data_IF_040787379747
#
_entry.id   IF_040787379747
#
_cell.length_a   1.000
_cell.length_b   1.000
_cell.length_c   1.000
_cell.angle_alpha   90.00
_cell.angle_beta   90.00
_cell.angle_gamma   90.00
#
_symmetry.space_group_name_H-M   'P 1'
#
loop_
_entity.id
_entity.type
_entity.pdbx_description
1 polymer ?
#
# COMPACT_ATOMS: atom_id res chain seq x y z
N UNK A 1 -6.24 7.21 12.66
CA UNK A 1 -6.38 6.64 13.91
C UNK A 1 -4.61 6.14 14.11
N UNK A 2 -3.66 6.97 15.18
CA UNK A 2 -2.46 6.73 15.57
C UNK A 2 -2.01 5.01 15.91
N UNK A 3 -0.55 4.80 15.40
CA UNK A 3 -0.42 3.09 15.70
C UNK A 3 0.43 3.33 17.12
N UNK A 4 0.03 2.30 17.67
CA UNK A 4 0.53 2.11 18.88
C UNK A 4 2.49 1.93 18.50
N UNK A 5 3.43 2.59 19.08
CA UNK A 5 4.57 2.66 19.34
C UNK A 5 4.92 1.44 20.34
N UNK A 6 5.49 0.19 19.45
CA UNK A 6 5.41 -0.79 20.81
C UNK A 6 6.42 0.22 21.81
N UNK A 7 6.01 -0.42 22.81
CA UNK A 7 7.14 -0.35 23.77
C UNK A 7 8.09 -0.86 24.34
N UNK A 8 9.81 -0.07 24.24
CA UNK A 8 10.59 -0.51 24.37
C UNK A 8 11.14 -1.36 25.87
N UNK A 9 10.75 -2.71 26.34
CA UNK A 9 11.85 -3.15 26.66
C UNK A 9 12.41 -2.35 27.79
N UNK A 10 12.72 -2.38 28.89
CA UNK A 10 13.86 -1.59 29.59
C UNK A 10 14.79 -2.98 30.18
N UNK A 11 15.66 -2.28 29.99
CA UNK A 11 16.98 -3.04 29.75
C UNK A 11 17.43 -2.51 31.02
N UNK A 12 17.23 -3.86 32.24
CA UNK A 12 17.72 -4.31 33.57
C UNK A 12 19.21 -4.01 33.80
N UNK A 13 20.39 -2.45 34.43
CA UNK A 13 21.34 -2.40 34.59
C UNK A 13 21.79 -3.48 35.36
N UNK A 14 22.98 -3.82 35.35
CA UNK A 14 23.74 -5.12 35.91
C UNK A 14 24.22 -4.41 37.26
N UNK A 15 24.25 -5.23 38.02
CA UNK A 15 24.33 -4.64 39.95
C UNK A 15 26.15 -4.76 39.81
N UNK A 16 26.91 -3.95 40.81
CA UNK A 16 28.47 -3.90 40.43
C UNK A 16 28.76 -5.33 41.65
N UNK A 17 29.61 -5.95 41.30
CA UNK A 17 30.75 -7.16 41.61
C UNK A 17 31.35 -6.74 42.88
N UNK A 18 31.85 -7.12 43.44
CA UNK A 18 32.81 -6.87 44.91
C UNK A 18 34.16 -6.96 44.18
N UNK A 19 35.21 -6.18 44.09
CA UNK A 19 36.63 -6.33 44.29
C UNK A 19 37.15 -7.81 45.59
N UNK A 20 37.76 -8.50 44.83
CA UNK A 20 39.05 -9.22 45.67
C UNK A 20 39.63 -9.70 44.83
N UNK A 21 40.80 -9.51 44.92
CA UNK A 21 42.34 -10.28 45.46
C UNK A 21 43.68 -9.66 44.19
N UNK A 22 44.02 -8.96 44.66
CA UNK A 22 45.65 -9.05 43.53
C UNK A 22 46.76 -10.56 43.63
N UNK A 23 47.03 -10.79 42.59
CA UNK A 23 48.09 -11.90 42.61
C UNK A 23 48.88 -11.74 41.04
N UNK A 24 50.20 -11.69 41.49
CA UNK A 24 50.90 -11.17 39.93
C UNK A 24 51.51 -12.58 39.40
N UNK A 25 50.96 -12.91 38.17
CA UNK A 25 51.97 -13.77 37.16
C UNK A 25 52.75 -13.14 36.77
N UNK A 26 53.70 -13.32 36.33
CA UNK A 26 54.57 -13.03 35.42
C UNK A 26 54.47 -14.12 34.38
N UNK A 27 53.85 -13.96 33.19
CA UNK A 27 54.04 -14.54 31.66
C UNK A 27 54.21 -13.88 30.62
N UNK A 28 55.48 -14.70 30.12
CA UNK A 28 56.51 -14.32 28.59
C UNK A 28 55.83 -13.61 27.66
N UNK A 29 56.46 -12.58 27.04
CA UNK A 29 56.18 -12.15 25.53
C UNK A 29 56.70 -13.39 24.69
N UNK A 30 55.17 -14.11 24.01
CA UNK A 30 55.62 -14.47 22.69
C UNK A 30 54.87 -13.28 21.56
N UNK A 31 55.98 -12.37 21.20
CA UNK A 31 55.26 -11.71 19.91
C UNK A 31 55.57 -12.28 18.97
N UNK A 32 53.98 -12.74 18.64
CA UNK A 32 53.73 -12.99 17.17
C UNK A 32 53.17 -12.19 16.32
N UNK A 33 54.60 -11.79 15.54
CA UNK A 33 53.88 -11.24 14.34
C UNK A 33 53.32 -11.34 13.70
N UNK A 34 51.65 -10.95 13.66
CA UNK A 34 51.07 -11.03 12.69
C UNK A 34 50.94 -9.78 11.69
N UNK A 35 51.78 -9.86 10.87
CA UNK A 35 51.60 -9.23 9.56
C UNK A 35 50.04 -8.78 8.78
N UNK A 36 49.65 -8.06 9.65
CA UNK A 36 48.54 -7.08 9.31
C UNK A 36 48.70 -6.87 7.74
N UNK A 37 48.29 -7.27 6.80
CA UNK A 37 47.86 -6.74 5.54
C UNK A 37 46.94 -6.18 5.83
N UNK A 38 46.83 -4.76 6.53
CA UNK A 38 45.48 -3.92 5.27
C UNK A 38 45.31 -4.18 3.78
N UNK A 39 44.77 -5.11 4.04
CA UNK A 39 43.42 -5.25 3.09
C UNK A 39 43.01 -3.62 2.76
N UNK A 40 43.61 -3.29 1.44
CA UNK A 40 42.79 -1.78 0.76
C UNK A 40 41.23 -2.25 0.72
N UNK A 41 40.88 -1.04 1.53
CA UNK A 41 39.23 -0.89 1.94
C UNK A 41 38.96 -0.49 -0.06
N UNK A 42 38.02 -1.74 -0.40
CA UNK A 42 37.16 -1.88 -1.27
C UNK A 42 37.09 -0.61 -1.78
N UNK A 43 37.44 0.40 -3.16
CA UNK A 43 37.23 1.63 -3.67
C UNK A 43 35.59 1.96 -3.31
N UNK A 44 35.63 3.31 -3.17
CA UNK A 44 33.56 3.53 -2.93
C UNK A 44 33.34 3.35 -4.22
N UNK A 45 32.18 2.77 -4.23
CA UNK A 45 31.53 1.93 -5.29
C UNK A 45 31.06 3.48 -6.15
N UNK A 46 31.41 3.35 -7.44
CA UNK A 46 31.32 4.10 -8.55
C UNK A 46 29.12 5.00 -8.19
N UNK A 47 29.63 5.59 -7.48
CA UNK A 47 28.19 6.67 -7.33
C UNK A 47 27.69 6.61 -8.56
N UNK A 48 27.82 7.22 -9.49
CA UNK A 48 27.96 7.45 -10.95
C UNK A 48 26.90 6.73 -11.83
N UNK A 49 27.40 5.64 -11.42
CA UNK A 49 26.89 4.11 -11.91
C UNK A 49 25.54 3.93 -11.07
N UNK A 50 25.71 3.83 -9.93
CA UNK A 50 24.46 3.29 -9.12
C UNK A 50 23.36 4.87 -8.94
N UNK A 51 23.80 5.77 -9.18
CA UNK A 51 22.56 7.12 -9.89
C UNK A 51 22.11 6.97 -10.95
N UNK A 52 23.17 6.66 -12.00
CA UNK A 52 22.39 6.23 -13.47
C UNK A 52 21.13 5.11 -13.77
N UNK A 53 21.58 3.98 -12.18
CA UNK A 53 20.68 2.79 -12.29
C UNK A 53 19.62 3.31 -11.71
N UNK A 54 19.06 4.40 -10.66
CA UNK A 54 18.47 4.96 -9.99
C UNK A 54 17.59 6.14 -10.24
N UNK A 55 18.03 6.68 -12.03
CA UNK A 55 17.40 7.84 -12.59
C UNK A 55 15.97 6.89 -12.67
N UNK A 56 15.22 8.42 -12.75
CA UNK A 56 13.86 8.07 -11.97
C UNK A 56 13.02 9.13 -13.51
N UNK A 57 12.16 8.29 -14.70
CA UNK A 57 11.05 9.52 -15.52
C UNK A 57 9.56 9.36 -15.00
N UNK A 58 9.08 10.43 -15.01
CA UNK A 58 7.44 10.55 -14.37
C UNK A 58 6.84 9.40 -15.55
N UNK A 59 6.50 9.05 -15.21
CA UNK A 59 5.55 7.57 -16.04
C UNK A 59 4.04 7.72 -15.07
N UNK A 60 2.95 7.73 -15.71
CA UNK A 60 1.18 7.49 -15.43
C UNK A 60 1.01 6.59 -15.63
N UNK A 61 0.14 6.01 -14.25
CA UNK A 61 -0.23 4.34 -14.74
C UNK A 61 -1.67 4.71 -14.99
N UNK A 62 -2.34 5.99 -15.18
CA UNK A 62 -3.32 5.69 -16.26
C UNK A 62 -2.97 5.73 -18.19
N UNK A 63 -1.96 5.78 -18.38
CA UNK A 63 -1.16 5.90 -19.74
C UNK A 63 -1.16 3.94 -19.89
N UNK A 64 -1.11 3.48 -19.03
CA UNK A 64 -1.35 1.43 -19.38
C UNK A 64 -2.31 1.42 -18.77
N UNK A 65 -3.29 1.35 -17.98
CA UNK A 65 -4.40 0.92 -18.03
C UNK A 65 -4.83 0.12 -18.92
N UNK A 66 -5.39 -1.10 -19.37
CA UNK A 66 -6.33 -1.15 -20.14
C UNK A 66 -7.72 -0.88 -20.21
N UNK A 67 -8.23 -0.69 -21.39
CA UNK A 67 -9.31 -0.26 -21.47
C UNK A 67 -10.43 -1.44 -20.96
N UNK A 68 -11.49 -0.83 -20.16
CA UNK A 68 -12.81 -1.20 -19.39
C UNK A 68 -14.14 -1.89 -20.58
N UNK A 69 -14.42 -3.57 -20.10
CA UNK A 69 -15.40 -3.22 -21.40
C UNK A 69 -16.47 -2.87 -20.03
N UNK A 70 -17.51 -2.23 -20.55
CA UNK A 70 -18.40 -1.91 -19.98
C UNK A 70 -19.66 -3.30 -19.58
N UNK A 71 -19.63 -4.08 -19.75
CA UNK A 71 -20.07 -5.67 -19.32
C UNK A 71 -19.42 -5.98 -18.26
N UNK A 72 -18.07 -5.99 -18.05
CA UNK A 72 -17.31 -6.58 -17.12
C UNK A 72 -17.23 -5.15 -15.77
N UNK A 73 -17.68 -3.82 -16.40
CA UNK A 73 -17.46 -2.95 -15.36
C UNK A 73 -18.79 -3.27 -14.63
N UNK A 74 -19.93 -3.27 -14.85
CA UNK A 74 -21.49 -3.68 -14.65
C UNK A 74 -20.90 -4.37 -13.51
N UNK A 75 -20.27 -5.46 -13.40
CA UNK A 75 -20.25 -6.54 -12.28
C UNK A 75 -19.12 -5.75 -11.46
N UNK A 76 -18.33 -5.30 -11.91
CA UNK A 76 -17.36 -4.28 -10.57
C UNK A 76 -18.25 -3.31 -9.97
N UNK A 77 -18.71 -2.39 -11.27
CA UNK A 77 -19.62 -1.36 -10.05
C UNK A 77 -20.95 -1.88 -9.08
N UNK A 78 -21.71 -3.18 -9.41
CA UNK A 78 -22.61 -3.71 -8.59
C UNK A 78 -21.68 -4.20 -7.22
N UNK A 79 -20.80 -5.16 -7.56
CA UNK A 79 -19.92 -5.34 -6.03
C UNK A 79 -19.95 -4.29 -5.28
N UNK A 80 -19.10 -3.45 -5.82
CA UNK A 80 -18.78 -2.50 -5.48
C UNK A 80 -20.03 -1.31 -4.64
N UNK A 81 -21.02 -1.56 -5.32
CA UNK A 81 -22.14 -0.78 -4.62
C UNK A 81 -22.61 -1.90 -3.08
N UNK A 82 -22.71 -2.87 -3.14
CA UNK A 82 -22.78 -4.16 -2.40
C UNK A 82 -21.83 -3.69 -1.48
N UNK A 83 -20.77 -3.29 -1.35
CA UNK A 83 -20.00 -2.98 -0.42
C UNK A 83 -20.06 -1.92 0.11
N UNK A 84 -20.33 -0.67 -0.41
CA UNK A 84 -20.97 0.85 0.17
C UNK A 84 -22.45 0.49 1.13
N UNK A 85 -22.96 -0.68 1.02
CA UNK A 85 -24.12 -0.37 1.68
C UNK A 85 -24.27 -0.63 2.94
N UNK A 86 -25.03 -0.02 3.93
CA UNK A 86 -24.83 0.03 5.49
C UNK A 86 -25.50 -1.69 5.82
N UNK A 87 -24.77 -1.91 7.28
CA UNK A 87 -25.04 -2.98 7.30
C UNK A 87 -24.20 -4.24 7.13
N UNK A 88 -24.27 -5.44 8.12
CA UNK A 88 -24.04 -6.77 6.98
C UNK A 88 -23.30 -6.83 5.67
N UNK A 89 -22.02 -7.28 5.56
CA UNK A 89 -21.68 -7.84 4.36
C UNK A 89 -21.81 -9.09 3.48
N UNK A 90 -21.78 -9.26 2.42
CA UNK A 90 -22.02 -10.16 1.60
C UNK A 90 -20.48 -10.04 0.78
N UNK A 91 -19.35 -10.33 1.41
CA UNK A 91 -18.45 -10.31 0.58
C UNK A 91 -18.10 -11.64 -0.41
N UNK A 92 -18.83 -12.91 -0.13
CA UNK A 92 -18.57 -13.88 -1.20
C UNK A 92 -19.20 -13.94 -2.25
N UNK A 93 -20.88 -12.64 -1.92
CA UNK A 93 -21.30 -12.55 -3.42
C UNK A 93 -21.09 -11.09 -3.71
N UNK A 94 -19.75 -10.24 -3.56
CA UNK A 94 -18.95 -9.20 -4.01
C UNK A 94 -17.80 -10.27 -4.37
N UNK A 95 -17.37 -10.95 -4.02
CA UNK A 95 -16.45 -12.13 -4.60
C UNK A 95 -16.51 -13.04 -5.87
N UNK A 96 -17.73 -13.17 -6.16
CA UNK A 96 -18.21 -13.80 -6.68
C UNK A 96 -18.17 -12.65 -8.48
N UNK A 97 -18.96 -12.07 -8.37
CA UNK A 97 -18.51 -10.68 -9.28
C UNK A 97 -17.09 -10.20 -9.84
N UNK A 98 -16.68 -10.33 -8.51
CA UNK A 98 -14.85 -9.85 -9.15
C UNK A 98 -14.34 -10.77 -9.79
N UNK A 99 -14.39 -12.29 -9.44
CA UNK A 99 -14.27 -12.99 -10.10
C UNK A 99 -14.28 -13.60 -11.59
N UNK A 100 -15.62 -13.15 -11.94
CA UNK A 100 -15.86 -13.00 -13.47
C UNK A 100 -15.63 -12.10 -14.19
N UNK A 101 -15.51 -10.69 -13.23
CA UNK A 101 -14.94 -9.64 -14.09
C UNK A 101 -13.73 -10.08 -14.00
N UNK A 102 -12.94 -10.19 -13.53
CA UNK A 102 -11.18 -10.10 -13.01
C UNK A 102 -10.83 -11.43 -14.45
N UNK A 103 -11.27 -12.66 -14.26
CA UNK A 103 -11.32 -13.48 -15.43
C UNK A 103 -11.40 -13.17 -16.70
N UNK A 104 -12.39 -11.90 -17.15
CA UNK A 104 -12.16 -11.38 -18.35
C UNK A 104 -11.72 -9.50 -17.98
N UNK A 105 -10.16 -9.78 -17.57
CA UNK A 105 -9.13 -8.99 -17.55
C UNK A 105 -9.82 -7.55 -17.02
N UNK A 106 -10.68 -7.48 -16.21
CA UNK A 106 -11.39 -6.27 -15.06
C UNK A 106 -10.09 -5.69 -14.25
N UNK A 107 -9.67 -5.22 -14.33
CA UNK A 107 -8.38 -4.66 -13.45
C UNK A 107 -8.44 -4.73 -11.89
N UNK A 108 -9.54 -3.75 -12.08
CA UNK A 108 -10.24 -3.61 -10.72
C UNK A 108 -10.86 -4.15 -9.43
N UNK A 109 -11.65 -4.66 -10.48
CA UNK A 109 -11.97 -6.25 -10.25
C UNK A 109 -10.86 -7.16 -9.72
N UNK A 110 -10.01 -7.52 -10.30
CA UNK A 110 -8.90 -8.22 -9.93
C UNK A 110 -8.33 -8.08 -8.41
N UNK A 111 -8.34 -6.60 -8.59
CA UNK A 111 -7.22 -6.26 -7.28
C UNK A 111 -8.08 -5.72 -5.91
N UNK A 112 -9.60 -5.83 -6.19
CA UNK A 112 -10.03 -5.71 -5.12
C UNK A 112 -10.80 -7.39 -4.97
N UNK A 113 -10.69 -8.49 -5.37
CA UNK A 113 -10.36 -9.61 -5.23
C UNK A 113 -9.60 -9.91 -4.58
N UNK A 114 -8.29 -9.43 -4.47
CA UNK A 114 -7.23 -9.87 -3.84
C UNK A 114 -7.08 -9.42 -2.21
N UNK A 115 -7.63 -8.16 -2.46
CA UNK A 115 -8.21 -7.78 -1.05
C UNK A 115 -8.71 -8.95 -0.19
N UNK A 116 -10.34 -8.94 -0.39
CA UNK A 116 -10.76 -9.67 0.22
C UNK A 116 -10.36 -10.80 0.39
N UNK A 117 -10.48 -11.71 -1.03
CA UNK A 117 -9.32 -13.47 -0.59
C UNK A 117 -8.11 -13.02 0.43
N UNK A 118 -6.95 -12.32 0.42
CA UNK A 118 -5.89 -12.27 1.03
C UNK A 118 -6.39 -11.96 2.32
N UNK A 119 -7.22 -11.42 2.81
CA UNK A 119 -7.83 -10.99 4.30
C UNK A 119 -8.83 -12.25 4.48
N UNK A 120 -9.27 -12.91 3.78
CA UNK A 120 -10.25 -13.68 4.53
C UNK A 120 -11.64 -13.30 4.37
N UNK A 121 -11.63 -12.21 3.86
CA UNK A 121 -13.28 -11.70 3.87
C UNK A 121 -13.79 -12.51 2.80
N UNK A 122 -13.70 -12.85 1.82
CA UNK A 122 -14.00 -13.66 0.67
C UNK A 122 -13.66 -15.35 0.86
N UNK A 123 -14.46 -16.31 0.98
CA UNK A 123 -14.60 -18.06 0.99
C UNK A 123 -13.33 -17.99 -0.85
N UNK A 124 -12.17 -18.57 -0.25
CA UNK A 124 -11.36 -19.80 -1.42
C UNK A 124 -10.42 -21.08 -1.21
N UNK A 125 -11.06 -22.12 -2.12
CA UNK A 125 -10.75 -23.24 -1.57
C UNK A 125 -8.81 -23.54 -1.39
N UNK A 126 -8.22 -22.28 -1.97
CA UNK A 126 -6.70 -21.53 -2.10
C UNK A 126 -6.62 -20.89 -2.02
N UNK A 127 -6.58 -19.17 -0.55
CA UNK A 127 -6.74 -18.37 -0.73
C UNK A 127 -5.45 -17.81 -1.35
N UNK A 128 -4.27 -18.06 -0.77
CA UNK A 128 -2.79 -17.24 -1.18
C UNK A 128 -2.26 -17.65 -2.44
N UNK A 129 -2.82 -19.21 -3.27
CA UNK A 129 -3.04 -19.34 -5.00
C UNK A 129 -3.52 -18.01 -5.34
N UNK A 130 -4.94 -18.13 -5.03
CA UNK A 130 -5.64 -17.10 -6.29
C UNK A 130 -5.67 -16.09 -5.86
N UNK A 131 -4.77 -15.35 -4.81
CA UNK A 131 -4.10 -13.88 -4.71
C UNK A 131 -3.16 -13.86 -5.56
N UNK A 132 -1.84 -15.00 -5.36
CA UNK A 132 -1.00 -14.77 -6.12
C UNK A 132 -1.10 -14.70 -7.75
N UNK A 133 -1.76 -15.94 -8.08
CA UNK A 133 -2.44 -15.86 -9.17
C UNK A 133 -3.10 -14.88 -10.54
N UNK A 134 -4.12 -13.90 -9.43
CA UNK A 134 -4.83 -12.28 -10.06
C UNK A 134 -3.28 -11.59 -9.75
N UNK A 135 -2.70 -11.35 -8.63
CA UNK A 135 -1.69 -10.14 -9.34
C UNK A 135 -0.38 -10.57 -10.30
N UNK A 136 -0.39 -12.05 -10.63
CA UNK A 136 0.63 -12.48 -11.92
C UNK A 136 -0.49 -12.24 -13.19
N UNK A 137 -2.12 -12.30 -12.89
CA UNK A 137 -3.06 -11.84 -14.27
C UNK A 137 -2.66 -10.42 -14.71
N UNK A 138 -2.58 -9.21 -13.28
CA UNK A 138 -2.49 -8.18 -13.72
C UNK A 138 -0.84 -7.72 -14.50
N UNK A 139 0.08 -8.17 -13.50
CA UNK A 139 1.23 -7.98 -14.50
C UNK A 139 1.34 -8.79 -16.03
N UNK A 140 0.37 -9.61 -16.46
CA UNK A 140 0.84 -9.91 -17.52
C UNK A 140 -0.19 -9.44 -18.86
N UNK A 141 -0.88 -8.41 -18.22
CA UNK A 141 -1.57 -7.14 -18.74
C UNK A 141 -0.99 -5.96 -18.86
N UNK A 142 0.16 -5.90 -17.91
CA UNK A 142 1.03 -5.15 -17.92
C UNK A 142 0.82 -3.60 -16.73
N UNK A 143 -0.56 -4.37 -15.66
CA UNK A 143 -0.76 -3.11 -15.09
C UNK A 143 -0.06 -3.14 -14.12
N UNK A 144 0.30 -1.89 -13.59
CA UNK A 144 1.30 -1.34 -12.77
C UNK A 144 1.39 -1.99 -11.27
N UNK A 145 -0.06 -1.33 -10.76
CA UNK A 145 -0.48 -2.44 -9.55
C UNK A 145 -0.04 -3.44 -9.65
N UNK A 146 -0.28 -4.61 -10.25
CA UNK A 146 0.01 -5.54 -10.38
C UNK A 146 1.69 -6.04 -9.30
N UNK A 147 2.61 -4.95 -10.20
CA UNK A 147 3.81 -5.46 -9.50
C UNK A 147 4.36 -5.29 -8.37
N UNK A 148 3.31 -3.85 -8.07
CA UNK A 148 3.00 -3.42 -6.06
C UNK A 148 2.79 -4.56 -5.58
N UNK A 149 1.42 -4.69 -6.04
CA UNK A 149 0.40 -6.09 -5.31
C UNK A 149 1.58 -7.10 -5.06
N UNK A 150 2.30 -7.55 -5.86
CA UNK A 150 3.45 -8.73 -6.20
C UNK A 150 4.62 -8.73 -5.11
N UNK A 151 5.29 -6.85 -5.07
CA UNK A 151 5.66 -6.65 -4.75
C UNK A 151 5.75 -6.78 -2.40
N UNK A 152 4.94 -6.80 -2.27
CA UNK A 152 4.03 -6.88 -1.17
C UNK A 152 4.23 -7.94 -0.70
N UNK A 153 3.31 -9.28 -1.61
CA UNK A 153 3.12 -10.58 -1.38
C UNK A 153 5.08 -11.45 -1.40
N UNK A 154 5.90 -10.77 -1.88
CA UNK A 154 7.18 -11.10 -1.64
C UNK A 154 7.57 -10.64 -0.44
N UNK A 155 7.38 -9.48 0.06
CA UNK A 155 7.85 -9.37 0.80
C UNK A 155 7.32 -9.42 2.47
N UNK A 156 5.95 -10.22 2.67
CA UNK A 156 5.29 -10.77 3.60
C UNK A 156 5.26 -12.15 3.53
N UNK A 157 6.10 -12.61 1.89
CA UNK A 157 5.93 -14.18 2.14
C UNK A 157 5.00 -14.68 1.90
N UNK A 158 3.72 -13.95 1.49
CA UNK A 158 2.07 -14.33 1.30
C UNK A 158 2.04 -15.13 0.23
N UNK A 159 1.99 -16.79 -0.32
CA UNK A 159 1.67 -17.12 -1.16
C UNK A 159 3.03 -17.40 -1.79
N UNK A 160 4.18 -16.87 -2.20
CA UNK A 160 5.61 -16.70 -1.84
C UNK A 160 6.26 -16.97 -1.34
N UNK A 161 7.76 -17.22 -1.63
CA UNK A 161 9.01 -17.45 -0.87
C UNK A 161 9.37 -15.92 -0.32
N UNK A 162 9.69 -15.39 0.84
CA UNK A 162 10.06 -13.93 1.32
C UNK A 162 11.27 -13.95 0.92
N UNK A 163 11.19 -12.74 -0.21
CA UNK A 163 12.42 -12.03 -0.85
C UNK A 163 12.15 -11.07 -0.76
N UNK A 164 12.62 -10.08 0.42
CA UNK A 164 13.10 -8.67 -0.01
C UNK A 164 13.38 -8.03 -0.67
N UNK A 165 14.64 -8.58 -1.36
CA UNK A 165 15.52 -8.23 -2.73
C UNK A 165 14.56 -8.05 -4.00
N UNK A 166 13.86 -8.89 -4.51
CA UNK A 166 13.23 -9.38 -4.95
C UNK A 166 11.85 -8.49 -5.28
N UNK A 167 10.88 -8.22 -4.02
CA UNK A 167 10.26 -7.22 -3.57
C UNK A 167 10.96 -5.98 -3.94
N UNK A 168 11.35 -4.85 -3.80
CA UNK A 168 12.15 -3.94 -3.80
C UNK A 168 12.36 -3.85 -5.37
N UNK A 169 12.53 -4.90 -5.95
CA UNK A 169 12.59 -5.12 -7.61
C UNK A 169 11.47 -4.96 -8.27
N UNK A 170 10.64 -5.36 -7.92
CA UNK A 170 9.12 -5.54 -7.83
C UNK A 170 8.59 -3.97 -7.56
N UNK A 171 8.24 -3.32 -6.70
CA UNK A 171 8.32 -2.20 -6.43
C UNK A 171 8.60 -1.16 -7.12
N UNK A 172 10.41 -0.68 -7.38
CA UNK A 172 10.94 -0.24 -8.12
C UNK A 172 9.48 -0.26 -9.67
N UNK A 173 10.16 -1.63 -10.34
CA UNK A 173 9.36 -2.26 -11.49
C UNK A 173 7.39 -1.40 -11.46
N UNK A 174 7.12 -0.82 -10.44
CA UNK A 174 5.55 -0.82 -10.34
C UNK A 174 6.18 0.60 -10.31
N UNK A 175 7.35 1.47 -9.81
CA UNK A 175 6.70 2.95 -9.73
C UNK A 175 7.36 3.42 -11.05
N UNK A 176 8.52 2.97 -11.85
CA UNK A 176 9.09 3.41 -13.44
C UNK A 176 7.67 3.27 -14.24
N UNK A 177 6.51 2.37 -14.11
CA UNK A 177 5.53 1.94 -14.75
C UNK A 177 4.28 3.30 -14.46
N UNK A 178 4.57 3.69 -13.52
CA UNK A 178 3.88 4.93 -12.88
C UNK A 178 2.84 4.89 -11.63
N UNK A 179 2.73 3.54 -11.47
CA UNK A 179 1.84 3.08 -9.96
C UNK A 179 2.09 4.32 -9.06
N UNK A 180 1.30 5.35 -8.47
CA UNK A 180 1.45 6.32 -7.54
C UNK A 180 1.73 6.04 -5.80
N UNK A 181 1.42 4.86 -5.82
CA UNK A 181 1.75 4.01 -4.57
C UNK A 181 3.00 3.58 -4.59
N UNK A 182 3.62 2.73 -5.28
CA UNK A 182 4.76 2.75 -5.63
C UNK A 182 5.79 3.31 -5.88
N UNK A 183 5.45 5.08 -6.50
CA UNK A 183 6.48 5.67 -6.80
C UNK A 183 6.33 6.39 -5.52
N UNK A 184 5.47 6.50 -4.29
CA UNK A 184 5.67 7.11 -2.61
C UNK A 184 6.40 5.82 -2.08
N UNK A 185 6.26 5.16 -1.87
CA UNK A 185 7.00 3.73 -1.61
C UNK A 185 8.57 4.01 -1.74
N UNK A 186 8.68 4.05 -2.98
CA UNK A 186 10.20 3.87 -2.99
C UNK A 186 10.75 5.25 -2.52
N UNK A 187 10.24 6.00 -3.10
CA UNK A 187 10.38 7.75 -2.52
C UNK A 187 10.89 7.50 -1.04
N UNK A 188 9.82 7.05 -0.28
CA UNK A 188 10.42 6.61 0.94
C UNK A 188 11.30 6.07 0.98
N UNK A 189 11.73 4.95 0.97
CA UNK A 189 13.07 4.54 0.89
C UNK A 189 14.66 5.15 0.41
N UNK A 190 14.34 5.89 -0.55
CA UNK A 190 15.48 6.84 -1.26
C UNK A 190 15.47 8.24 -0.37
N UNK A 191 14.68 8.58 0.53
CA UNK A 191 14.41 10.09 0.98
C UNK A 191 16.13 10.09 1.94
N UNK A 192 16.44 9.19 2.73
CA UNK A 192 17.53 9.78 3.26
C UNK A 192 18.49 10.24 2.61
N UNK A 193 19.35 10.75 3.58
CA UNK A 193 20.30 11.92 2.86
C UNK A 193 21.51 11.24 1.96
N UNK A 194 22.15 9.73 2.79
CA UNK A 194 23.31 9.46 2.18
C UNK A 194 22.12 8.55 1.38
N UNK A 195 21.44 8.33 0.60
CA UNK A 195 20.83 7.40 -0.33
C UNK A 195 20.54 8.55 -1.90
N UNK A 196 19.44 8.50 -2.12
CA UNK A 196 19.22 9.39 -3.24
C UNK A 196 17.68 10.18 -3.27
N UNK A 197 17.62 11.49 -2.31
CA UNK A 197 16.46 12.15 -1.62
C UNK A 197 16.17 12.83 -2.89
N UNK A 198 17.17 13.71 -4.28
CA UNK A 198 16.46 14.11 -5.41
C UNK A 198 15.90 12.96 -6.32
N UNK A 199 16.07 11.78 -6.20
CA UNK A 199 14.84 10.98 -7.09
C UNK A 199 13.83 10.52 -6.37
N UNK A 200 14.36 10.49 -5.36
CA UNK A 200 12.66 10.68 -4.23
C UNK A 200 11.90 11.56 -3.98
N UNK A 201 12.30 12.76 -4.53
CA UNK A 201 11.63 13.71 -4.47
C UNK A 201 10.75 14.05 -5.60
N UNK A 202 11.22 13.63 -7.12
CA UNK A 202 10.66 13.48 -8.43
C UNK A 202 9.45 12.50 -8.14
N UNK A 203 10.01 11.48 -7.55
CA UNK A 203 8.81 10.18 -7.31
C UNK A 203 7.63 10.70 -6.42
N UNK A 204 8.00 11.45 -5.55
CA UNK A 204 6.75 12.17 -4.54
C UNK A 204 6.39 12.98 -5.92
N UNK A 205 6.57 13.84 -6.72
CA UNK A 205 6.34 15.22 -7.10
C UNK A 205 5.38 14.41 -8.27
N UNK A 206 5.61 13.00 -8.85
CA UNK A 206 5.20 12.63 -10.20
C UNK A 206 3.70 11.74 -9.18
N UNK A 207 3.83 11.38 -8.13
CA UNK A 207 3.08 10.88 -7.52
C UNK A 207 1.61 11.97 -6.78
N UNK A 208 2.53 12.87 -6.54
CA UNK A 208 1.46 13.84 -6.22
C UNK A 208 0.64 14.76 -7.37
N UNK A 209 1.42 14.59 -8.71
CA UNK A 209 0.40 15.01 -9.72
C UNK A 209 -0.26 13.74 -10.55
N UNK A 210 -0.36 12.62 -10.36
CA UNK A 210 -1.21 11.75 -10.46
C UNK A 210 -2.50 11.53 -9.06
N UNK A 211 -2.18 12.50 -8.30
CA UNK A 211 -3.59 12.55 -7.14
C UNK A 211 -3.59 11.75 -5.86
N UNK A 212 -2.17 11.16 -5.96
CA UNK A 212 -1.64 10.50 -4.67
C UNK A 212 -1.87 11.35 -3.43
N UNK A 213 -2.83 11.46 -2.59
CA UNK A 213 -2.64 12.06 -1.51
C UNK A 213 -1.42 12.41 -0.28
N UNK A 214 -1.30 10.83 -0.35
CA UNK A 214 0.08 11.05 0.83
C UNK A 214 1.41 11.52 0.27
N UNK A 215 1.78 10.83 -1.14
CA UNK A 215 2.95 11.68 -1.52
C UNK A 215 2.64 13.56 -1.68
N UNK A 216 1.12 13.73 -1.66
CA UNK A 216 1.36 15.29 -1.42
C UNK A 216 1.73 15.83 0.04
N UNK A 217 0.73 15.25 0.77
CA UNK A 217 1.41 15.58 1.72
C UNK A 217 3.10 15.30 2.43
N UNK A 218 3.60 14.18 2.41
CA UNK A 218 4.83 13.89 2.28
C UNK A 218 5.85 15.04 1.35
N UNK A 219 5.16 15.59 0.33
CA UNK A 219 6.23 16.39 -0.64
C UNK A 219 5.88 17.93 0.61
N UNK A 220 4.84 18.19 0.65
CA UNK A 220 4.36 19.51 1.31
C UNK A 220 5.50 19.59 2.53
N UNK A 221 5.88 18.25 3.67
CA UNK A 221 6.34 18.62 4.93
C UNK A 221 7.82 18.59 4.41
N UNK A 222 8.30 17.87 3.42
CA UNK A 222 9.53 18.12 3.04
C UNK A 222 10.20 19.85 2.33
N UNK A 223 9.31 20.13 1.60
CA UNK A 223 9.06 21.72 1.08
C UNK A 223 9.31 22.46 2.35
N UNK A 224 8.35 22.16 3.44
CA UNK A 224 8.06 23.27 4.82
C UNK A 224 9.55 22.94 5.54
N UNK A 225 10.18 21.85 5.81
CA UNK A 225 11.55 21.61 6.21
C UNK A 225 12.54 22.21 5.46
N UNK A 226 12.26 22.40 4.26
CA UNK A 226 13.10 22.87 3.47
C UNK A 226 12.72 24.63 3.22
N UNK A 227 11.90 25.00 3.75
CA UNK A 227 11.42 26.47 4.11
C UNK A 227 11.04 27.26 2.72
N UNK A 228 10.67 26.46 1.77
CA UNK A 228 9.63 26.03 1.05
C UNK A 228 8.23 26.11 0.74
N UNK A 229 8.08 27.57 1.50
CA UNK A 229 6.82 26.97 2.01
C UNK A 229 5.37 27.32 0.90
N UNK A 230 5.63 28.20 0.14
CA UNK A 230 4.83 28.55 -1.42
C UNK A 230 4.75 26.97 -1.71
N UNK A 231 5.56 26.29 -2.22
CA UNK A 231 5.47 24.92 -2.49
C UNK A 231 5.30 24.04 -1.41
N UNK A 232 4.99 24.17 -0.26
CA UNK A 232 4.29 23.42 0.62
C UNK A 232 3.54 23.36 0.44
N UNK A 233 2.95 24.74 0.48
CA UNK A 233 1.20 25.25 0.70
C UNK A 233 0.05 24.64 -0.18
N UNK A 234 1.10 24.60 -1.49
CA UNK A 234 0.70 24.16 -2.63
C UNK A 234 0.76 22.19 -2.89
N UNK A 235 1.43 21.72 -1.92
CA UNK A 235 1.58 20.82 -1.91
C UNK A 235 0.55 20.13 -0.93
N UNK A 236 0.34 20.55 0.31
CA UNK A 236 -0.67 20.20 0.68
C UNK A 236 -2.12 20.74 0.41
N UNK A 237 -1.97 21.46 -0.55
CA UNK A 237 -3.87 21.61 -1.23
C UNK A 237 -3.54 20.63 -1.94
N UNK A 238 -3.18 20.16 -2.78
CA UNK A 238 -3.23 18.93 -3.54
C UNK A 238 -3.54 17.67 -2.86
N UNK A 239 -2.84 17.93 -1.79
CA UNK A 239 -3.38 16.05 -1.11
C UNK A 239 -4.64 16.47 -0.32
N UNK A 240 -5.06 17.55 0.32
CA UNK A 240 -6.26 17.86 0.62
C UNK A 240 -7.89 17.83 -0.68
N UNK A 241 -6.99 18.09 -1.83
CA UNK A 241 -8.21 17.73 -3.21
C UNK A 241 -8.04 16.32 -3.45
N UNK A 242 -6.82 15.15 -3.31
CA UNK A 242 -6.73 14.16 -3.21
C UNK A 242 -7.34 13.30 -2.43
N UNK A 243 -8.00 13.46 -1.21
CA UNK A 243 -8.41 13.23 0.07
C UNK A 243 -7.73 12.50 1.32
N UNK A 244 -6.29 13.67 1.05
CA UNK A 244 -5.75 13.54 2.38
C UNK A 244 -5.94 14.33 3.34
N UNK A 245 -6.48 14.05 4.75
CA UNK A 245 -6.86 14.54 6.13
C UNK A 245 -5.66 15.00 6.94
N UNK A 246 -4.24 14.68 7.05
CA UNK A 246 -3.52 15.45 7.42
C UNK A 246 -2.97 16.52 6.46
N UNK A 247 -2.94 16.31 5.21
CA UNK A 247 -2.66 17.65 4.99
C UNK A 247 -3.61 19.22 4.90
N UNK A 248 -5.06 18.55 5.06
CA UNK A 248 -5.92 19.49 5.64
C UNK A 248 -5.72 20.19 7.26
N UNK A 249 -5.16 18.97 8.23
CA UNK A 249 -4.55 19.81 9.29
C UNK A 249 -3.32 20.14 9.65
N UNK A 250 -2.45 20.21 7.94
CA UNK A 250 -1.07 21.19 7.84
C UNK A 250 -1.46 22.89 7.75
N UNK A 251 -2.92 22.60 6.89
CA UNK A 251 -3.10 23.87 6.47
C UNK A 251 -3.96 24.94 7.30
N UNK A 252 -5.01 23.97 8.11
CA UNK A 252 -5.68 24.30 9.46
C UNK A 252 -4.46 25.10 10.16
N UNK A 253 -3.58 24.30 10.97
CA UNK A 253 -2.66 24.44 11.88
C UNK A 253 -1.71 25.82 11.02
N UNK A 254 -1.66 25.97 9.51
CA UNK A 254 -0.65 27.08 9.14
C UNK A 254 -1.34 28.10 9.41
N UNK A 255 -3.05 27.91 8.78
CA UNK A 255 -3.75 29.13 8.98
C UNK A 255 -3.83 30.26 10.52
N UNK A 256 -3.43 29.26 11.50
CA UNK A 256 -3.55 29.70 12.74
C UNK A 256 -2.77 30.82 12.92
N UNK A 257 -1.62 31.23 12.04
CA UNK A 257 -0.36 31.93 12.25
C UNK A 257 0.46 31.45 13.05
N UNK A 258 1.28 30.54 13.19
CA UNK A 258 1.90 30.06 14.36
C UNK A 258 3.08 30.91 14.46
N UNK A 259 4.06 30.83 15.43
CA UNK A 259 5.33 31.72 15.11
C UNK A 259 6.01 31.02 14.31
N UNK A 260 7.15 31.44 14.23
CA UNK A 260 8.41 30.53 13.18
C UNK A 260 9.22 29.43 14.44
N UNK A 261 8.95 29.65 15.39
CA UNK A 261 9.45 28.83 16.28
C UNK A 261 9.15 27.55 16.46
N UNK A 262 7.63 27.19 16.20
CA UNK A 262 7.24 26.41 15.72
C UNK A 262 7.09 26.04 14.04
N UNK A 263 8.45 25.45 14.15
CA UNK A 263 8.68 24.53 12.31
C UNK A 263 7.60 23.48 12.43
N UNK A 264 7.00 23.12 13.13
CA UNK A 264 6.00 21.89 12.51
C UNK A 264 5.05 22.45 11.98
N UNK A 265 4.04 23.57 12.59
CA UNK A 265 3.41 24.30 11.99
C UNK A 265 2.99 25.05 10.82
N UNK A 266 4.69 25.92 11.21
CA UNK A 266 4.77 27.29 10.55
C UNK A 266 4.73 27.03 9.14
N UNK A 267 4.45 27.92 8.33
CA UNK A 267 4.13 27.85 6.59
C UNK A 267 4.30 29.89 6.42
N UNK A 268 4.73 30.38 6.93
CA UNK A 268 5.08 31.69 6.50
C UNK A 268 3.63 32.06 5.84
N UNK A 269 2.36 31.87 6.44
CA UNK A 269 0.96 32.16 6.24
C UNK A 269 0.22 33.70 7.67
N UNK A 270 -0.05 34.37 7.12
CA UNK A 270 -0.98 35.37 7.81
C UNK A 270 -2.00 34.56 8.70
N UNK A 271 -2.29 34.56 9.72
CA UNK A 271 -3.54 34.53 10.53
C UNK A 271 -5.00 34.38 9.36
N UNK A 272 -5.83 33.33 9.85
CA UNK A 272 -7.01 33.44 8.81
C UNK A 272 -7.96 32.43 9.64
N UNK A 273 -8.84 32.85 10.41
CA UNK A 273 -9.30 31.78 11.45
C UNK A 273 -10.56 31.24 10.71
N UNK A 274 -11.25 32.12 9.15
CA UNK A 274 -11.86 31.54 8.21
C UNK A 274 -11.51 30.62 7.39
N UNK A 275 -10.18 30.35 6.96
CA UNK A 275 -9.38 29.48 5.98
C UNK A 275 -8.86 28.41 6.80
N UNK A 276 -8.82 28.32 8.62
CA UNK A 276 -8.37 27.48 9.01
C UNK A 276 -9.07 26.15 9.22
N UNK A 277 -10.92 26.97 9.97
CA UNK A 277 -11.92 26.80 10.19
C UNK A 277 -12.37 25.81 8.83
N UNK A 278 -12.55 25.98 8.06
CA UNK A 278 -12.46 25.80 6.65
C UNK A 278 -12.15 23.89 6.15
N UNK A 279 -10.00 24.18 6.46
CA UNK A 279 -9.66 23.24 6.72
C UNK A 279 -9.95 22.47 7.53
N UNK A 280 -10.17 22.95 8.85
CA UNK A 280 -11.25 22.00 9.69
C UNK A 280 -11.82 20.80 9.15
N UNK A 281 -12.50 21.89 8.71
CA UNK A 281 -14.38 21.08 8.35
C UNK A 281 -14.18 20.41 7.24
N UNK A 282 -13.16 20.20 6.06
CA UNK A 282 -12.75 19.55 5.27
C UNK A 282 -11.83 18.08 6.13
N UNK A 283 -10.80 18.20 7.17
CA UNK A 283 -10.53 17.05 7.44
C UNK A 283 -11.68 16.19 7.72
N UNK A 284 -12.47 16.51 8.95
CA UNK A 284 -13.35 16.25 9.35
C UNK A 284 -14.63 14.97 8.13
N UNK A 285 -14.29 15.74 7.59
CA UNK A 285 -14.89 15.17 5.96
C UNK A 285 -14.95 14.17 5.71
N UNK A 286 -13.36 14.40 5.42
CA UNK A 286 -12.44 12.89 4.99
C UNK A 286 -12.62 12.29 5.81
N UNK A 287 -12.45 12.26 7.42
CA UNK A 287 -12.22 11.47 8.23
C UNK A 287 -13.85 10.54 8.25
N UNK A 288 -14.31 11.39 8.48
CA UNK A 288 -15.97 10.86 8.38
C UNK A 288 -16.24 9.93 6.87
N UNK A 289 -15.81 10.28 6.28
CA UNK A 289 -15.57 9.32 4.88
C UNK A 289 -14.56 7.85 4.36
N UNK A 290 -13.86 8.05 5.46
CA UNK A 290 -12.87 7.32 5.21
C UNK A 290 -13.04 5.70 4.98
N UNK A 291 -12.15 5.04 4.02
CA UNK A 291 -13.44 3.88 3.81
C UNK A 291 -14.10 3.81 2.09
N UNK A 292 -14.19 5.07 1.77
CA UNK A 292 -14.96 5.76 1.09
C UNK A 292 -14.44 5.93 0.00
N UNK A 293 -13.09 6.76 -0.01
CA UNK A 293 -11.81 7.39 -1.07
C UNK A 293 -12.46 8.82 -0.90
N UNK A 294 -12.89 9.42 -0.15
CA UNK A 294 -13.64 11.00 -0.52
C UNK A 294 -12.36 11.83 -1.30
N UNK A 295 -13.13 12.79 -1.64
CA UNK A 295 -12.10 13.82 -2.85
C UNK A 295 -12.66 15.10 -2.47
N UNK A 296 -12.08 15.81 -2.73
CA UNK A 296 -12.25 17.92 -2.39
C UNK A 296 -12.11 18.29 -3.63
N UNK A 297 -12.80 17.90 -4.67
CA UNK A 297 -12.29 18.43 -6.56
C UNK A 297 -12.39 19.75 -6.41
N UNK A 298 -13.52 20.26 -5.45
CA UNK A 298 -13.93 22.02 -5.13
C UNK A 298 -12.68 22.81 -4.47
N UNK A 299 -11.83 21.91 -4.24
CA UNK A 299 -10.85 22.67 -2.79
C UNK A 299 -10.97 24.41 -3.03
N UNK A 300 -10.36 24.53 -4.46
CA UNK A 300 -9.82 25.93 -4.51
C UNK A 300 -11.33 26.95 -5.02
N UNK A 301 -12.24 25.99 -4.97
CA UNK A 301 -13.30 26.72 -4.83
C UNK A 301 -14.34 26.97 -3.62
N UNK A 302 -13.56 26.31 -2.32
CA UNK A 302 -13.64 26.14 -1.28
C UNK A 302 -13.29 26.87 -0.17
N UNK A 303 -11.88 26.72 -0.50
CA UNK A 303 -10.65 27.44 0.37
C UNK A 303 -9.41 27.53 -0.65
N UNK A 304 -9.82 29.00 -1.44
CA UNK A 304 -8.79 29.59 -2.94
C UNK A 304 -7.48 30.12 -1.53
N UNK A 305 -6.19 29.55 -2.04
CA UNK A 305 -4.93 29.98 -1.50
C UNK A 305 -4.80 31.55 -1.32
N UNK A 306 -4.16 32.02 -0.43
CA UNK A 306 -3.78 33.44 -0.44
C UNK A 306 -3.21 34.08 -2.28
N UNK A 307 -2.91 35.12 -2.79
CA UNK A 307 -4.16 35.96 -2.38
C UNK A 307 -5.11 36.35 -2.63
N UNK A 308 -6.30 35.40 -2.76
CA UNK A 308 -7.44 34.92 -3.84
C UNK A 308 -8.16 35.29 -1.95
N UNK A 309 -9.64 36.10 -2.46
CA UNK A 309 -10.48 36.04 -1.19
C UNK A 309 -11.32 35.11 -1.19
N UNK A 310 -11.66 34.65 -0.38
CA UNK A 310 -12.51 33.50 0.33
C UNK A 310 -14.16 33.72 -0.17
N UNK A 311 -14.35 32.83 -0.40
CA UNK A 311 -16.11 32.90 -1.45
C UNK A 311 -16.78 32.65 -0.03
N UNK A 312 -18.05 32.69 -0.43
CA UNK A 312 -19.63 32.03 0.46
C UNK A 312 -19.11 31.00 0.13
N UNK A 313 -19.36 30.00 1.56
CA UNK A 313 -19.61 28.32 1.13
C UNK A 313 -20.68 27.81 2.33
N UNK A 314 -21.39 27.42 1.72
CA UNK A 314 -22.43 26.44 2.39
C UNK A 314 -22.09 25.63 3.05
N UNK A 315 -21.20 25.36 3.44
CA UNK A 315 -20.73 23.73 4.32
C UNK A 315 -20.61 21.98 3.59
N UNK A 316 -21.01 22.47 1.89
CA UNK A 316 -21.21 21.53 1.16
C UNK A 316 -20.09 20.77 0.52
N UNK A 317 -19.83 19.54 0.13
CA UNK A 317 -18.85 19.29 -0.89
C UNK A 317 -19.07 18.85 -2.42
N UNK A 318 -19.04 18.72 -3.35
CA UNK A 318 -19.35 18.49 -4.68
C UNK A 318 -19.09 17.00 -4.50
N UNK A 319 -18.21 16.48 -4.29
CA UNK A 319 -18.25 15.02 -4.51
C UNK A 319 -19.31 14.37 -3.49
N UNK A 320 -19.69 14.93 -2.04
CA UNK A 320 -20.60 14.18 -1.50
C UNK A 320 -22.09 14.36 -2.00
N UNK A 321 -21.86 15.73 -2.88
CA UNK A 321 -23.60 15.87 -3.73
C UNK A 321 -23.49 14.80 -4.85
N UNK A 322 -22.43 14.55 -5.20
CA UNK A 322 -22.60 13.38 -6.81
C UNK A 322 -22.91 11.64 -5.94
N UNK A 323 -22.15 11.52 -4.76
CA UNK A 323 -22.21 10.20 -4.14
C UNK A 323 -24.39 10.33 -3.64
N UNK A 324 -24.68 11.21 -3.33
CA UNK A 324 -26.20 11.31 -3.12
C UNK A 324 -26.96 11.61 -4.09
N UNK A 325 -26.44 11.76 -5.56
CA UNK A 325 -27.25 12.37 -6.58
C UNK A 325 -27.03 10.74 -7.61
N UNK A 326 -25.46 9.78 -7.20
CA UNK A 326 -25.55 8.62 -8.06
C UNK A 326 -26.66 7.48 -7.73
N UNK A 327 -27.26 7.37 -8.95
CA UNK A 327 -28.08 6.53 -9.38
C UNK A 327 -27.19 4.92 -9.47
N UNK A 328 -28.12 4.07 -7.92
CA UNK A 328 -27.56 2.85 -7.93
C UNK A 328 -27.08 1.45 -9.07
N UNK A 329 -25.94 1.16 -9.57
CA UNK A 329 -26.24 0.41 -10.37
C UNK A 329 -27.04 -0.68 -10.18
N UNK A 330 -27.60 -0.94 -11.74
CA UNK A 330 -28.27 -2.18 -11.71
C UNK A 330 -27.64 -3.38 -11.13
N UNK A 331 -28.76 -4.68 -10.76
CA UNK A 331 -27.95 -5.80 -10.20
C UNK A 331 -27.84 -6.61 -11.67
N UNK A 332 -26.65 -6.98 -12.26
CA UNK A 332 -26.46 -7.78 -13.61
C UNK A 332 -27.50 -8.63 -13.73
N UNK A 333 -28.06 -8.88 -14.78
CA UNK A 333 -28.85 -10.37 -14.71
C UNK A 333 -27.93 -11.38 -14.86
N UNK A 334 -28.98 -12.21 -14.63
CA UNK A 334 -28.18 -13.91 -14.35
C UNK A 334 -27.88 -14.50 -15.61
N UNK A 335 -28.67 -13.90 -16.56
CA UNK A 335 -28.06 -14.82 -18.06
C UNK A 335 -26.59 -14.36 -18.14
N UNK A 336 -26.63 -12.92 -18.02
CA UNK A 336 -25.62 -12.24 -18.07
C UNK A 336 -24.22 -13.04 -17.95
N UNK A 337 -24.38 -12.92 -16.22
CA UNK A 337 -23.23 -13.45 -14.87
C UNK A 337 -23.05 -14.89 -15.65
N UNK A 338 -24.78 -15.79 -15.86
CA UNK A 338 -23.96 -17.54 -16.60
C UNK A 338 -23.16 -17.27 -17.44
N UNK A 339 -23.49 -16.61 -18.66
CA UNK A 339 -22.86 -16.38 -20.07
C UNK A 339 -21.28 -16.34 -19.72
N UNK A 340 -20.94 -15.20 -18.74
CA UNK A 340 -19.68 -15.03 -18.67
C UNK A 340 -19.13 -15.83 -17.37
N UNK A 341 -19.39 -16.21 -16.52
CA UNK A 341 -19.19 -17.36 -15.84
C UNK A 341 -18.64 -18.51 -16.89
N UNK A 342 -19.37 -18.72 -17.65
CA UNK A 342 -19.09 -20.17 -18.86
C UNK A 342 -18.18 -19.78 -19.68
N UNK A 343 -18.16 -18.58 -20.23
CA UNK A 343 -17.14 -18.16 -20.92
C UNK A 343 -15.26 -18.68 -20.40
N UNK A 344 -15.21 -18.74 -19.34
CA UNK A 344 -14.36 -18.79 -18.63
C UNK A 344 -13.88 -19.87 -17.69
N UNK A 345 -14.89 -20.66 -17.92
CA UNK A 345 -14.88 -22.00 -17.11
C UNK A 345 -15.33 -22.10 -15.84
N UNK A 346 -16.09 -21.20 -15.48
CA UNK A 346 -16.00 -20.51 -13.82
C UNK A 346 -17.50 -21.29 -13.02
N UNK A 347 -17.98 -21.29 -12.08
CA UNK A 347 -19.08 -21.70 -11.68
C UNK A 347 -20.01 -20.26 -10.98
N UNK A 348 -20.50 -19.94 -12.06
CA UNK A 348 -21.52 -18.86 -11.92
C UNK A 348 -22.59 -18.69 -10.64
N UNK A 349 -22.37 -19.16 -9.85
CA UNK A 349 -22.73 -18.93 -8.32
C UNK A 349 -21.78 -18.70 -7.18
N UNK A 350 -20.51 -18.54 -7.33
CA UNK A 350 -18.93 -18.96 -6.56
C UNK A 350 -17.90 -17.75 -7.52
N UNK A 351 -17.99 -17.81 -8.53
CA UNK A 351 -17.14 -17.38 -9.46
C UNK A 351 -16.18 -18.31 -9.44
N UNK A 352 -15.37 -18.69 -8.73
CA UNK A 352 -14.62 -20.04 -8.82
C UNK A 352 -14.38 -20.93 -9.86
N UNK A 353 -13.19 -21.40 -10.39
CA UNK A 353 -13.42 -22.02 -11.58
C UNK A 353 -13.83 -23.83 -11.08
N UNK A 354 -14.65 -23.98 -12.15
CA UNK A 354 -15.14 -25.10 -12.70
C UNK A 354 -13.89 -26.38 -12.49
N UNK A 355 -13.89 -26.79 -11.32
CA UNK A 355 -12.89 -27.92 -11.64
C UNK A 355 -12.95 -29.02 -12.47
N UNK A 356 -12.26 -28.86 -13.44
CA UNK A 356 -12.44 -30.33 -14.45
C UNK A 356 -11.81 -31.02 -13.71
N UNK A 357 -13.05 -32.07 -13.23
CA UNK A 357 -12.64 -33.52 -13.13
C UNK A 357 -11.49 -33.82 -13.77
N UNK A 358 -10.65 -33.65 -13.21
CA UNK A 358 -9.73 -34.53 -13.10
C UNK A 358 -9.17 -35.36 -12.01
N UNK A 359 -9.62 -36.75 -11.82
CA UNK A 359 -9.59 -37.99 -11.29
C UNK A 359 -7.93 -37.51 -10.86
N UNK A 360 -7.61 -36.45 -9.90
CA UNK A 360 -6.76 -36.78 -9.13
C UNK A 360 -6.98 -37.88 -7.97
N UNK A 361 -6.47 -39.00 -8.35
CA UNK A 361 -6.73 -39.91 -7.60
C UNK A 361 -5.46 -39.69 -6.48
N UNK A 362 -5.97 -39.26 -4.76
CA UNK A 362 -5.58 -39.37 -3.83
C UNK A 362 -5.21 -40.08 -3.42
N UNK A 363 -3.20 -39.90 -3.85
CA UNK A 363 -2.51 -40.91 -3.60
C UNK A 363 -2.99 -41.59 -2.12
N UNK A 364 -3.04 -42.53 -1.10
CA UNK A 364 -2.74 -43.00 -0.16
C UNK A 364 -1.68 -42.31 0.28
N UNK A 365 -2.04 -41.77 1.57
CA UNK A 365 -1.05 -41.30 2.73
C UNK A 365 0.30 -42.35 2.59
N UNK A 366 1.71 -41.84 2.67
CA UNK A 366 2.59 -42.46 2.44
C UNK A 366 3.38 -43.31 0.70
N UNK A 367 2.09 -42.77 -0.06
CA UNK A 367 3.22 -43.53 -1.52
C UNK A 367 4.02 -42.59 -2.18
N UNK A 368 5.02 -43.08 -2.22
CA UNK A 368 5.79 -42.92 -2.55
C UNK A 368 6.09 -42.41 -4.21
N UNK A 369 6.11 -40.96 -4.65
CA UNK A 369 5.80 -40.76 -5.80
C UNK A 369 7.73 -40.55 -5.90
N UNK A 370 7.84 -41.10 -7.31
CA UNK A 370 9.27 -40.51 -8.32
C UNK A 370 9.11 -39.20 -8.72
N UNK A 371 9.60 -38.12 -8.33
CA UNK A 371 10.04 -37.14 -9.23
C UNK A 371 11.43 -36.51 -9.87
N UNK A 372 11.82 -37.14 -10.94
CA UNK A 372 13.52 -36.70 -11.05
C UNK A 372 14.28 -37.60 -10.26
N UNK A 373 15.68 -36.96 -9.95
CA UNK A 373 16.53 -37.86 -9.23
C UNK A 373 16.50 -37.82 -7.77
N UNK A 374 15.40 -37.66 -6.91
CA UNK A 374 15.43 -36.73 -5.69
C UNK A 374 13.92 -37.56 -5.20
N UNK A 375 13.89 -38.74 -4.16
CA UNK A 375 12.88 -39.18 -3.65
C UNK A 375 12.39 -37.78 -2.44
N UNK A 376 11.15 -37.15 -2.69
CA UNK A 376 10.41 -36.61 -1.76
C UNK A 376 9.53 -37.24 -1.09
N UNK A 377 9.81 -37.05 0.42
CA UNK A 377 8.69 -37.76 1.60
C UNK A 377 7.59 -36.84 1.25
N UNK A 378 5.98 -36.42 0.74
CA UNK A 378 5.41 -35.63 1.20
C UNK A 378 4.89 -36.07 2.76
N UNK A 379 5.34 -35.23 3.75
CA UNK A 379 4.82 -34.97 4.91
C UNK A 379 3.57 -33.97 5.08
N UNK A 380 2.14 -34.52 5.57
CA UNK A 380 1.06 -33.53 5.66
C UNK A 380 1.45 -33.03 7.21
N UNK A 381 2.28 -31.75 7.25
CA UNK A 381 2.05 -31.06 8.32
C UNK A 381 1.19 -30.24 8.24
N UNK A 382 0.37 -30.78 9.85
CA UNK A 382 -0.37 -30.14 10.58
C UNK A 382 -1.41 -31.65 10.99
N UNK A 383 -1.05 -31.94 12.09
CA UNK A 383 -2.15 -32.99 12.98
C UNK A 383 -3.02 -32.08 13.89
N UNK A 384 -4.04 -32.45 14.36
CA UNK A 384 -5.40 -31.86 14.55
C UNK A 384 -4.81 -31.05 16.18
N UNK A 385 -3.94 -30.96 16.51
CA UNK A 385 -3.95 -30.36 17.84
C UNK A 385 -2.62 -29.23 17.74
N UNK A 386 -2.17 -28.31 16.50
CA UNK A 386 -1.40 -27.28 16.91
C UNK A 386 -2.36 -26.23 16.61
N UNK A 387 -2.66 -25.72 18.34
CA UNK A 387 -3.58 -24.34 17.80
C UNK A 387 -2.24 -22.88 18.13
N UNK A 388 -1.84 -23.13 17.48
CA UNK A 388 -0.23 -22.18 17.27
C UNK A 388 -0.22 -21.36 15.75
N UNK A 389 -1.03 -22.48 15.15
CA UNK A 389 -1.08 -21.42 13.43
C UNK A 389 -2.46 -20.49 13.21
N UNK A 390 -3.21 -20.15 13.96
CA UNK A 390 -4.34 -19.52 14.10
C UNK A 390 -4.06 -18.07 14.89
N UNK A 391 -2.89 -18.47 16.17
CA UNK A 391 -3.01 -16.73 16.78
C UNK A 391 -1.87 -15.95 16.19
N UNK A 392 -0.72 -16.35 15.36
CA UNK A 392 -0.21 -15.28 14.32
C UNK A 392 -1.16 -14.13 13.83
N UNK A 393 -1.91 -14.96 12.52
CA UNK A 393 -3.17 -14.14 11.85
C UNK A 393 -4.69 -13.46 12.46
N UNK A 394 -4.95 -13.77 13.53
CA UNK A 394 -5.50 -13.27 14.88
C UNK A 394 -5.37 -11.99 15.34
N UNK A 395 -3.84 -11.42 15.45
CA UNK A 395 -3.53 -10.47 16.11
C UNK A 395 -3.72 -9.41 14.95
N UNK A 396 -3.44 -9.48 13.46
CA UNK A 396 -3.47 -8.27 12.67
C UNK A 396 -5.15 -7.46 11.78
N UNK A 397 -5.80 -8.69 12.10
CA UNK A 397 -7.37 -9.16 12.24
C UNK A 397 -7.79 -7.43 12.12
N UNK A 398 -7.37 -6.57 13.08
CA UNK A 398 -7.92 -5.12 13.59
C UNK A 398 -7.42 -4.32 12.85
N UNK A 399 -6.27 -3.82 12.04
CA UNK A 399 -5.67 -3.08 11.41
C UNK A 399 -6.04 -2.97 10.33
N UNK A 400 -6.17 -3.63 9.28
CA UNK A 400 -6.37 -3.56 7.84
C UNK A 400 -7.88 -3.55 7.00
N UNK A 401 -8.65 -3.11 7.94
CA UNK A 401 -10.26 -3.01 7.57
C UNK A 401 -10.72 -1.56 7.66
N UNK A 402 -9.21 -0.35 8.05
CA UNK A 402 -9.80 1.17 7.68
C UNK A 402 -8.94 1.39 6.65
N UNK A 403 -8.46 0.94 5.32
CA UNK A 403 -7.94 0.82 4.30
C UNK A 403 -8.43 0.74 2.62
N UNK A 404 -10.11 0.27 2.96
CA UNK A 404 -10.34 0.16 1.73
C UNK A 404 -11.82 0.90 1.06
#
# INVERSE_FOLDING_TARGET
>A
MSWPVPKLCAIKRPEPFPLLVWLPVSLALLICACSNKEGALPSPPDLGAVRANLAFTCARETDRLPPLDPQMDSLFLYARHLQKQPGPKDFNEMARYYRIAAAHGHYKANHNLQLLVSQGFADSPAPSRETIDLAAQLISQGVPGGYFDMGHYLEWGYGVTQDSELALRYFRKAADLGNPEAQSYIANLLAPFDKAPEIALKMRQCATDQGYGDAANTLGIYRQHKKNFVEAILAFQQGVKAGNSLSALALEEGFKGPPQSDEMNFLALDRDAERSHRYKLIGKFIDSNDGRNPKVPDIDKIVPLPPAKLPEWDGTFQWQKEQDAAVPPQKPADELVQRLAKEKNLDPATGLPLTTSSKTERLPLGTKVRTGERRMLVRTACGPHQAGCHAVLQGRRRDAAAGL
#
